data_IF_221011686265
#
_entry.id   IF_221011686265
#
_cell.length_a   1.000
_cell.length_b   1.000
_cell.length_c   1.000
_cell.angle_alpha   90.00
_cell.angle_beta   90.00
_cell.angle_gamma   90.00
#
_symmetry.space_group_name_H-M   'P 1'
#
loop_
_entity.id
_entity.type
_entity.pdbx_description
1 polymer ?
#
# COMPACT_ATOMS: atom_id res chain seq x y z
N UNK A 1 -9.53 -6.98 16.42
CA UNK A 1 -10.12 -6.22 15.04
C UNK A 1 -10.52 -4.91 15.67
N UNK A 2 -9.47 -4.39 14.61
CA UNK A 2 -9.56 -2.29 14.56
C UNK A 2 -10.72 -2.14 13.15
N UNK A 3 -11.56 -1.04 13.82
CA UNK A 3 -12.52 -1.04 12.90
C UNK A 3 -12.29 0.28 12.84
N UNK A 4 -14.06 0.54 11.84
CA UNK A 4 -14.33 2.18 11.52
C UNK A 4 -14.57 2.78 13.06
N UNK A 5 -14.15 3.74 13.09
CA UNK A 5 -15.20 4.86 14.07
C UNK A 5 -16.96 5.37 13.41
N UNK A 6 -17.54 5.94 14.07
CA UNK A 6 -18.93 6.37 13.37
C UNK A 6 -18.70 7.37 12.42
N UNK A 7 -17.51 8.31 12.60
CA UNK A 7 -17.22 9.19 11.86
C UNK A 7 -16.29 9.01 10.07
N UNK A 8 -15.87 7.92 10.34
CA UNK A 8 -15.28 6.88 9.60
C UNK A 8 -16.18 6.32 9.01
N UNK A 9 -17.28 5.13 9.44
CA UNK A 9 -18.40 4.50 8.57
C UNK A 9 -19.39 6.08 8.08
N UNK A 10 -19.63 6.42 8.81
CA UNK A 10 -20.17 7.93 7.93
C UNK A 10 -19.92 8.29 6.58
N UNK A 11 -17.92 8.60 6.57
CA UNK A 11 -17.48 8.99 5.74
C UNK A 11 -17.02 7.83 4.64
N UNK A 12 -17.15 6.76 4.90
CA UNK A 12 -17.19 5.63 4.21
C UNK A 12 -18.53 5.31 3.27
N UNK A 13 -19.72 5.35 4.31
CA UNK A 13 -20.85 5.88 3.16
C UNK A 13 -21.22 6.74 2.44
N UNK A 14 -20.74 7.89 2.82
CA UNK A 14 -21.34 9.45 1.92
C UNK A 14 -20.05 9.48 0.62
N UNK A 15 -18.69 8.86 0.86
CA UNK A 15 -17.68 9.50 -0.01
C UNK A 15 -16.63 7.54 -0.88
N UNK A 16 -17.10 7.19 -0.23
CA UNK A 16 -16.21 5.72 -0.76
C UNK A 16 -14.82 5.68 0.05
N UNK A 17 -14.56 6.24 1.20
CA UNK A 17 -13.18 5.80 1.40
C UNK A 17 -13.01 6.67 2.44
N UNK A 18 -11.95 6.23 3.39
CA UNK A 18 -12.16 7.15 4.52
C UNK A 18 -9.95 6.96 4.48
N UNK A 19 -9.79 8.03 5.53
CA UNK A 19 -8.05 8.69 5.50
C UNK A 19 -8.00 8.04 7.27
N UNK A 20 -7.51 6.44 7.49
CA UNK A 20 -6.89 6.22 8.44
C UNK A 20 -5.33 6.74 8.82
N UNK A 21 -5.35 7.46 9.84
CA UNK A 21 -3.81 8.07 10.50
C UNK A 21 -3.70 6.81 11.27
N UNK A 22 -2.11 6.70 11.07
CA UNK A 22 -1.32 6.22 12.01
C UNK A 22 -1.53 4.86 12.15
N UNK A 23 -2.46 4.12 10.65
CA UNK A 23 -2.32 2.85 10.56
C UNK A 23 -1.02 2.35 10.88
N UNK A 24 0.29 2.56 10.30
CA UNK A 24 1.53 2.28 10.56
C UNK A 24 2.11 3.52 10.94
N UNK A 25 2.80 3.09 12.53
CA UNK A 25 3.90 3.98 12.79
C UNK A 25 4.63 4.78 12.15
N UNK A 26 5.50 5.55 12.91
CA UNK A 26 6.76 6.57 11.76
C UNK A 26 8.09 5.39 11.69
N UNK A 27 8.35 4.57 12.77
CA UNK A 27 9.54 3.60 12.10
C UNK A 27 9.17 2.26 11.15
N UNK A 28 7.46 2.13 11.35
CA UNK A 28 7.47 1.22 10.37
C UNK A 28 6.77 1.87 9.11
N UNK A 29 6.37 3.00 8.87
CA UNK A 29 6.48 3.77 7.72
C UNK A 29 8.03 3.82 7.11
N UNK A 30 9.01 4.31 7.84
CA UNK A 30 10.54 4.72 7.42
C UNK A 30 11.22 3.01 7.00
N UNK A 31 10.90 2.24 7.79
CA UNK A 31 11.33 0.59 7.77
C UNK A 31 10.68 -0.12 6.18
N UNK A 32 9.36 0.55 5.70
CA UNK A 32 8.85 0.16 4.98
C UNK A 32 9.27 0.80 3.68
N UNK A 33 9.53 2.07 3.69
CA UNK A 33 9.75 3.21 2.57
C UNK A 33 11.14 2.51 2.49
N UNK A 34 12.01 1.98 3.22
CA UNK A 34 13.46 2.01 2.49
C UNK A 34 13.30 0.78 1.90
N UNK A 35 13.00 -0.56 2.65
CA UNK A 35 13.04 -1.92 1.92
C UNK A 35 12.36 -1.82 0.71
N UNK A 36 11.11 -1.34 0.78
CA UNK A 36 10.51 -0.82 -0.43
C UNK A 36 11.07 -0.46 -1.97
N UNK A 37 12.26 1.13 -1.43
CA UNK A 37 12.72 1.18 -2.69
C UNK A 37 13.77 0.59 -2.76
N UNK A 38 14.79 0.08 -2.12
CA UNK A 38 15.78 -1.23 -2.56
C UNK A 38 15.65 -1.98 -2.91
N UNK A 39 14.58 -2.97 -3.13
CA UNK A 39 13.68 -3.89 -3.49
C UNK A 39 13.39 -3.40 -5.38
N UNK A 40 13.28 -2.00 -5.24
CA UNK A 40 12.26 -1.92 -6.72
C UNK A 40 13.48 -1.48 -7.44
N UNK A 41 14.91 -1.11 -6.66
CA UNK A 41 15.85 -0.45 -7.82
C UNK A 41 16.71 -2.02 -8.00
N UNK A 42 16.67 -2.70 -7.09
CA UNK A 42 17.59 -4.10 -7.77
C UNK A 42 16.60 -5.03 -8.30
N UNK A 43 15.05 -4.81 -8.57
CA UNK A 43 14.23 -5.68 -9.91
C UNK A 43 14.44 -4.48 -10.64
N UNK A 44 14.62 -3.68 -10.43
CA UNK A 44 14.55 -2.72 -12.08
C UNK A 44 16.02 -2.49 -12.64
N UNK A 45 17.00 -3.08 -11.97
CA UNK A 45 18.49 -3.75 -12.57
C UNK A 45 18.43 -4.80 -12.86
N UNK A 46 17.71 -5.73 -12.54
CA UNK A 46 17.31 -7.43 -12.84
C UNK A 46 16.42 -7.06 -14.49
N UNK A 47 15.54 -6.10 -14.48
CA UNK A 47 14.42 -5.94 -15.86
C UNK A 47 13.07 -6.47 -15.39
N UNK A 48 12.64 -6.82 -13.96
CA UNK A 48 11.53 -7.31 -13.61
C UNK A 48 10.55 -6.13 -13.37
N UNK A 49 10.94 -5.05 -13.98
CA UNK A 49 10.03 -3.84 -13.68
C UNK A 49 9.89 -3.07 -14.67
N UNK A 50 8.65 -2.69 -14.74
CA UNK A 50 7.79 -2.01 -16.46
C UNK A 50 8.39 -0.56 -16.13
N UNK A 51 9.50 -0.01 -16.77
CA UNK A 51 9.33 1.52 -17.09
C UNK A 51 8.14 2.32 -17.54
N UNK A 52 7.53 2.99 -17.41
CA UNK A 52 6.57 3.99 -18.28
C UNK A 52 7.74 5.76 -18.05
N UNK A 53 7.77 5.65 -19.18
CA UNK A 53 8.07 7.44 -19.31
C UNK A 53 6.40 8.02 -19.61
N UNK A 54 7.16 9.40 -18.87
CA UNK A 54 5.59 10.75 -18.98
C UNK A 54 6.06 11.65 -20.15
N UNK A 55 5.42 12.12 -21.18
CA UNK A 55 5.90 13.32 -21.67
C UNK A 55 6.94 14.39 -21.30
N UNK A 56 6.75 14.59 -20.27
CA UNK A 56 7.69 15.20 -19.48
C UNK A 56 9.16 15.01 -18.83
N UNK A 57 9.51 13.86 -19.66
CA UNK A 57 10.93 13.25 -19.18
C UNK A 57 10.72 12.37 -17.85
N UNK A 58 9.67 12.46 -16.92
CA UNK A 58 9.60 11.68 -15.70
C UNK A 58 9.37 10.01 -15.93
N UNK A 59 9.89 9.33 -15.29
CA UNK A 59 9.75 7.80 -15.31
C UNK A 59 9.31 7.09 -14.25
N UNK A 60 8.14 6.67 -14.20
CA UNK A 60 7.34 5.42 -13.16
C UNK A 60 7.84 4.30 -13.61
N UNK A 61 8.83 3.61 -12.02
CA UNK A 61 9.15 2.39 -12.10
C UNK A 61 7.14 1.45 -11.43
N UNK A 62 7.13 0.58 -12.79
CA UNK A 62 5.56 -0.10 -12.58
C UNK A 62 6.14 -1.90 -11.92
N UNK A 63 5.52 -2.13 -11.29
CA UNK A 63 6.02 -3.35 -10.52
C UNK A 63 4.05 -3.85 -10.25
N UNK A 64 4.06 -5.04 -11.58
CA UNK A 64 2.96 -5.81 -11.33
C UNK A 64 2.58 -7.03 -10.31
N UNK A 65 1.72 -6.48 -10.04
CA UNK A 65 1.09 -7.60 -8.33
C UNK A 65 0.38 -7.72 -8.23
N UNK A 66 0.03 -9.35 -8.89
CA UNK A 66 -1.00 -10.13 -8.99
C UNK A 66 -1.50 -11.07 -7.56
N UNK A 67 -0.75 -11.28 -6.85
CA UNK A 67 -0.61 -12.29 -6.16
C UNK A 67 0.26 -11.44 -4.75
N UNK A 68 -0.25 -11.67 -3.45
CA UNK A 68 0.19 -11.48 -2.20
C UNK A 68 1.63 -12.10 -1.82
N UNK A 69 2.76 -11.29 -2.87
CA UNK A 69 4.33 -12.33 -2.45
C UNK A 69 4.60 -11.96 -0.86
N UNK A 70 5.96 -12.73 -0.87
CA UNK A 70 6.68 -12.47 0.47
C UNK A 70 7.43 -11.42 0.44
N UNK A 71 7.00 -10.17 -0.02
CA UNK A 71 7.91 -8.79 0.29
C UNK A 71 7.06 -7.73 1.00
N UNK A 72 7.52 -6.21 0.72
CA UNK A 72 6.86 -5.49 1.77
C UNK A 72 5.88 -5.18 1.41
N UNK A 73 5.38 -5.14 0.22
CA UNK A 73 3.89 -4.76 -0.37
C UNK A 73 3.28 -5.81 0.13
N UNK A 74 3.23 -7.39 0.04
CA UNK A 74 3.17 -8.60 0.19
C UNK A 74 2.92 -9.07 1.94
N UNK A 75 3.19 -8.14 2.94
CA UNK A 75 3.05 -7.99 4.30
C UNK A 75 2.30 -6.80 4.81
N UNK A 76 1.88 -5.90 4.03
CA UNK A 76 1.46 -4.65 4.32
C UNK A 76 0.02 -4.88 3.83
N UNK A 77 -0.19 -5.75 2.66
CA UNK A 77 -1.53 -5.85 2.14
C UNK A 77 -2.29 -6.87 2.83
N UNK A 78 -1.57 -7.87 3.59
CA UNK A 78 -2.40 -8.77 4.65
C UNK A 78 -2.09 -8.11 6.39
N UNK A 79 -1.29 -6.97 6.98
CA UNK A 79 -1.76 -6.86 7.63
C UNK A 79 -3.00 -6.59 8.31
N UNK A 80 -3.38 -7.34 9.65
CA UNK A 80 -4.40 -7.74 10.46
C UNK A 80 -4.95 -6.07 10.51
N UNK A 81 -4.44 -5.10 10.81
CA UNK A 81 -5.19 -3.76 10.99
C UNK A 81 -5.63 -3.47 9.69
N UNK A 82 -5.67 -3.23 8.16
CA UNK A 82 -5.41 -3.41 6.82
C UNK A 82 -6.97 -4.10 6.52
N UNK A 83 -6.58 -5.43 6.88
CA UNK A 83 -7.29 -6.38 6.59
C UNK A 83 -8.89 -6.41 7.62
N UNK A 84 -8.91 -5.96 8.85
CA UNK A 84 -10.17 -5.80 9.48
C UNK A 84 -10.92 -4.54 9.07
N UNK A 85 -10.23 -3.22 8.69
CA UNK A 85 -11.15 -2.41 8.17
C UNK A 85 -11.30 -2.49 6.54
N UNK A 86 -10.59 -3.42 5.87
CA UNK A 86 -11.09 -3.49 4.81
C UNK A 86 -12.62 -4.94 4.77
N UNK A 87 -12.42 -5.37 6.03
CA UNK A 87 -13.79 -6.61 6.28
C UNK A 87 -14.75 -5.80 7.16
N UNK A 88 -14.27 -4.60 7.75
CA UNK A 88 -15.68 -3.62 8.14
C UNK A 88 -15.71 -2.40 7.17
N UNK A 89 -15.03 -2.37 6.13
CA UNK A 89 -15.56 -1.74 4.65
C UNK A 89 -16.93 -2.43 3.61
N UNK A 90 -16.53 -3.76 3.71
CA UNK A 90 -17.00 -4.50 2.78
C UNK A 90 -17.38 -5.79 2.86
N UNK A 91 -17.69 -6.51 4.05
CA UNK A 91 -18.24 -7.58 4.37
C UNK A 91 -16.94 -8.73 4.12
#
# INVERSE_FOLDING_TARGET
>A
MLTMNDAEAAAYARDGYIIRKGLLNGTEVDTFRERARAQLEAENKAGAVMAKGDKEGKTTLLKMWNTAEEDQYGYLARDERLVDLAEDAIG
#
